data_IF_286097923246
#
_entry.id   IF_286097923246
#
_cell.length_a   1.000
_cell.length_b   1.000
_cell.length_c   1.000
_cell.angle_alpha   90.00
_cell.angle_beta   90.00
_cell.angle_gamma   90.00
#
_symmetry.space_group_name_H-M   'P 1'
#
loop_
_entity.id
_entity.type
_entity.pdbx_description
1 polymer ?
#
# COMPACT_ATOMS: atom_id res chain seq x y z
N UNK A 1 -49.78 9.42 -47.67
CA UNK A 1 -48.98 8.02 -47.65
C UNK A 1 -47.28 8.93 -47.14
N UNK A 2 -46.80 8.36 -46.12
CA UNK A 2 -45.17 7.99 -45.91
C UNK A 2 -44.57 6.86 -46.50
N UNK A 3 -43.44 6.89 -46.62
CA UNK A 3 -43.03 5.62 -46.83
C UNK A 3 -42.43 4.98 -45.41
N UNK A 4 -42.42 3.93 -45.17
CA UNK A 4 -41.42 3.65 -44.16
C UNK A 4 -39.49 3.72 -44.08
N UNK A 5 -39.53 4.14 -42.89
CA UNK A 5 -38.11 3.93 -42.49
C UNK A 5 -37.22 2.75 -42.61
N UNK A 6 -36.21 2.34 -43.16
CA UNK A 6 -35.46 1.49 -43.28
C UNK A 6 -34.12 0.97 -41.97
N UNK A 7 -34.85 -0.10 -40.85
CA UNK A 7 -34.14 -0.13 -39.54
C UNK A 7 -32.68 -0.53 -40.12
N UNK A 8 -32.11 1.02 -39.72
CA UNK A 8 -30.58 0.61 -39.28
C UNK A 8 -29.80 -1.05 -38.79
N UNK A 9 -29.47 -1.61 -39.60
CA UNK A 9 -28.59 -2.67 -39.37
C UNK A 9 -27.28 -2.66 -38.28
N UNK A 10 -27.14 -2.78 -37.37
CA UNK A 10 -26.00 -3.07 -35.98
C UNK A 10 -25.43 -3.94 -36.72
N UNK A 11 -24.13 -3.83 -37.56
CA UNK A 11 -23.27 -4.93 -37.87
C UNK A 11 -22.16 -4.58 -36.63
N UNK A 12 -22.42 -6.01 -35.68
CA UNK A 12 -22.13 -6.65 -34.71
C UNK A 12 -20.63 -7.03 -35.63
N UNK A 13 -19.58 -6.49 -35.17
CA UNK A 13 -18.28 -6.77 -35.54
C UNK A 13 -18.00 -7.64 -34.45
N UNK A 14 -17.75 -9.31 -35.21
CA UNK A 14 -17.22 -9.79 -34.01
C UNK A 14 -15.90 -10.27 -33.80
N UNK A 15 -14.95 -9.18 -33.47
CA UNK A 15 -13.10 -9.01 -33.84
C UNK A 15 -13.01 -7.96 -32.80
N UNK A 16 -14.28 -7.32 -32.15
CA UNK A 16 -13.43 -6.48 -31.07
C UNK A 16 -13.03 -6.85 -29.91
N UNK A 17 -13.56 -8.20 -29.47
CA UNK A 17 -13.67 -8.63 -27.85
C UNK A 17 -11.73 -9.22 -28.13
N UNK A 18 -11.23 -9.57 -29.11
CA UNK A 18 -9.93 -10.49 -29.18
C UNK A 18 -9.05 -9.32 -28.87
N UNK A 19 -9.00 -8.38 -29.36
CA UNK A 19 -7.88 -7.03 -29.46
C UNK A 19 -7.88 -6.51 -27.90
N UNK A 20 -9.24 -6.43 -27.08
CA UNK A 20 -9.36 -5.76 -25.56
C UNK A 20 -8.39 -6.83 -24.71
N UNK A 21 -8.49 -8.04 -25.32
CA UNK A 21 -8.05 -9.52 -24.45
C UNK A 21 -6.74 -9.53 -24.45
N UNK A 22 -5.83 -9.21 -25.74
CA UNK A 22 -4.45 -9.14 -26.07
C UNK A 22 -3.98 -7.96 -25.10
N UNK A 23 -4.72 -6.76 -25.14
CA UNK A 23 -4.69 -5.04 -25.00
C UNK A 23 -4.31 -5.46 -22.81
N UNK A 24 -5.09 -5.98 -22.40
CA UNK A 24 -5.28 -6.67 -20.98
C UNK A 24 -4.00 -8.00 -20.51
N UNK A 25 -3.69 -8.53 -21.00
CA UNK A 25 -2.52 -9.12 -20.99
C UNK A 25 -1.46 -8.51 -20.99
N UNK A 26 -1.21 -7.39 -22.03
CA UNK A 26 0.23 -6.73 -21.80
C UNK A 26 0.39 -5.48 -20.98
N UNK A 27 -0.28 -5.31 -20.11
CA UNK A 27 -0.54 -4.44 -19.44
C UNK A 27 -0.27 -4.97 -18.07
N UNK A 28 -0.64 -6.19 -17.80
CA UNK A 28 -0.68 -7.40 -16.86
C UNK A 28 1.01 -7.03 -16.34
N UNK A 29 1.86 -6.89 -17.15
CA UNK A 29 3.24 -7.00 -16.98
C UNK A 29 3.69 -5.75 -16.25
N UNK A 30 3.21 -4.48 -15.92
CA UNK A 30 2.93 -3.02 -15.31
C UNK A 30 2.42 -2.80 -14.05
N UNK A 31 2.33 -3.87 -13.35
CA UNK A 31 1.77 -4.21 -12.00
C UNK A 31 2.39 -5.34 -11.12
N UNK A 32 3.72 -5.35 -11.63
CA UNK A 32 4.61 -6.28 -10.44
C UNK A 32 4.07 -6.41 -9.13
N UNK A 33 3.36 -7.27 -8.33
CA UNK A 33 2.89 -7.34 -6.89
C UNK A 33 4.14 -6.99 -6.18
N UNK A 34 4.30 -6.16 -5.55
CA UNK A 34 5.32 -6.14 -4.46
C UNK A 34 5.45 -7.76 -3.75
N UNK A 35 6.38 -8.81 -3.76
CA UNK A 35 7.13 -9.34 -3.90
C UNK A 35 7.37 -9.33 -2.13
N UNK A 36 6.59 -9.78 -1.13
CA UNK A 36 6.36 -9.13 0.36
C UNK A 36 8.25 -9.19 0.86
N UNK A 37 9.09 -10.03 0.29
CA UNK A 37 10.11 -10.12 1.15
C UNK A 37 11.62 -10.48 -0.15
N UNK A 38 11.64 -9.26 -1.00
CA UNK A 38 13.06 -8.97 -1.66
C UNK A 38 12.89 -7.54 -1.54
N UNK A 39 13.82 -7.36 -0.39
CA UNK A 39 15.08 -6.29 -0.56
C UNK A 39 14.15 -4.69 -0.72
N UNK A 40 13.43 -4.02 -0.36
CA UNK A 40 12.85 -2.70 -0.39
C UNK A 40 14.07 -2.07 -0.56
N UNK A 41 15.21 -2.24 0.44
CA UNK A 41 16.81 -2.19 0.33
C UNK A 41 17.61 -1.82 -1.14
N UNK A 42 17.05 -3.29 -1.89
CA UNK A 42 17.71 -2.71 -2.85
C UNK A 42 17.26 -1.98 -4.27
N UNK A 43 16.00 -1.46 -4.21
CA UNK A 43 15.87 -0.52 -5.21
C UNK A 43 15.99 0.99 -4.93
N UNK A 44 17.13 1.35 -4.08
CA UNK A 44 17.51 2.41 -3.73
C UNK A 44 19.04 2.47 -3.31
N UNK A 45 19.09 1.84 -3.78
CA UNK A 45 21.36 1.66 -3.59
C UNK A 45 21.55 3.04 -4.79
N UNK A 46 21.54 3.84 -3.86
CA UNK A 46 22.27 4.81 -4.64
C UNK A 46 23.43 4.96 -4.80
N UNK A 47 24.14 5.18 -6.10
CA UNK A 47 25.73 5.19 -6.09
C UNK A 47 26.04 6.41 -4.89
N UNK A 48 27.30 5.43 -4.73
CA UNK A 48 28.12 6.77 -3.47
C UNK A 48 27.07 6.45 -1.81
N UNK A 49 26.18 5.42 -1.56
CA UNK A 49 25.31 5.52 -0.98
C UNK A 49 26.55 4.62 0.36
N UNK A 50 26.90 5.15 1.21
CA UNK A 50 27.22 4.56 2.19
C UNK A 50 26.77 3.94 3.53
N UNK A 51 27.01 2.70 4.01
CA UNK A 51 26.45 2.07 4.89
C UNK A 51 26.76 3.00 6.26
N UNK A 52 24.81 3.63 6.65
CA UNK A 52 24.95 4.37 8.04
C UNK A 52 25.44 3.58 8.80
N UNK A 53 25.79 4.21 10.04
CA UNK A 53 25.97 3.08 11.51
C UNK A 53 24.25 3.42 11.94
N UNK A 54 24.12 2.07 11.99
CA UNK A 54 22.74 2.03 12.76
C UNK A 54 22.97 1.48 14.28
N UNK A 55 21.95 2.35 15.15
CA UNK A 55 22.31 2.05 16.78
C UNK A 55 20.81 1.54 16.75
N UNK A 56 20.25 0.34 17.06
CA UNK A 56 19.09 -0.17 17.21
C UNK A 56 19.00 0.17 19.09
N UNK A 57 17.92 0.93 19.86
CA UNK A 57 18.18 1.27 20.90
C UNK A 57 16.10 0.28 20.87
N UNK A 58 16.60 -0.83 22.24
CA UNK A 58 15.77 -1.36 22.50
C UNK A 58 15.18 -1.51 24.34
N UNK A 59 14.12 -0.98 24.20
CA UNK A 59 13.81 -0.32 25.59
C UNK A 59 12.67 -1.25 26.35
N UNK A 60 13.48 -2.27 26.92
CA UNK A 60 12.42 -2.91 28.10
C UNK A 60 11.39 -2.60 28.91
N UNK A 61 10.47 -3.01 29.36
CA UNK A 61 9.57 -2.86 30.58
C UNK A 61 10.00 -2.78 31.74
N UNK A 62 11.12 -3.47 32.17
CA UNK A 62 11.66 -2.82 33.42
C UNK A 62 11.76 -1.49 33.63
N UNK A 63 11.58 -1.25 35.11
CA UNK A 63 12.24 -0.37 35.64
C UNK A 63 12.81 -0.41 37.30
N UNK A 64 13.81 -0.51 37.37
CA UNK A 64 14.52 -0.30 38.51
C UNK A 64 13.75 0.29 39.92
N UNK A 65 13.71 -0.52 41.21
CA UNK A 65 12.74 -0.57 41.81
C UNK A 65 11.39 -0.43 41.59
N UNK A 66 10.57 -0.76 40.70
CA UNK A 66 9.42 -1.19 40.65
C UNK A 66 8.97 -2.33 39.84
N UNK A 67 7.64 -2.71 39.62
CA UNK A 67 7.51 -3.82 38.81
C UNK A 67 7.24 -3.30 37.07
N UNK A 68 7.48 -4.23 36.45
CA UNK A 68 7.68 -4.00 35.03
C UNK A 68 6.34 -3.14 34.43
N UNK A 69 6.43 -2.11 33.68
CA UNK A 69 5.19 -1.37 33.04
C UNK A 69 4.40 -2.35 32.58
N UNK A 70 2.93 -2.21 32.80
CA UNK A 70 1.73 -3.79 32.60
C UNK A 70 1.32 -3.02 31.50
N UNK A 71 0.78 -3.92 30.52
CA UNK A 71 -0.33 -3.23 28.71
C UNK A 71 -1.23 -2.56 29.58
N UNK A 72 -1.85 -2.42 30.74
CA UNK A 72 -3.03 -1.39 31.27
C UNK A 72 -2.06 -0.30 31.47
N UNK A 73 -0.75 -0.32 32.20
CA UNK A 73 -0.22 1.11 32.11
C UNK A 73 0.07 1.65 30.80
N UNK A 74 0.78 0.82 29.82
CA UNK A 74 1.08 1.35 28.64
C UNK A 74 -0.06 2.10 27.63
N UNK A 75 -1.59 1.35 27.75
CA UNK A 75 -2.58 1.83 26.88
C UNK A 75 -3.16 2.98 27.81
N UNK A 76 -2.91 3.37 29.11
CA UNK A 76 -3.25 4.51 29.66
C UNK A 76 -2.70 5.54 29.26
N UNK A 77 -1.54 5.74 29.16
CA UNK A 77 -0.32 6.56 28.81
C UNK A 77 -0.59 6.69 27.50
N UNK A 78 -0.91 5.83 26.58
CA UNK A 78 -1.35 6.31 24.74
C UNK A 78 -2.60 6.86 24.70
N UNK A 79 -3.61 6.66 25.47
CA UNK A 79 -4.65 7.26 25.58
C UNK A 79 -4.73 8.51 26.09
N UNK A 80 -4.40 9.03 27.32
CA UNK A 80 -4.08 9.82 28.08
C UNK A 80 -3.07 10.98 27.85
N UNK A 81 -1.97 10.75 26.84
CA UNK A 81 -0.86 11.16 26.97
C UNK A 81 -0.60 11.64 25.46
N UNK A 82 -0.47 10.47 24.56
CA UNK A 82 -0.02 10.34 23.59
C UNK A 82 -1.15 10.52 22.11
N UNK A 83 -2.21 10.25 22.69
CA UNK A 83 -3.58 10.17 21.52
C UNK A 83 -3.64 11.95 21.41
N UNK A 84 -4.13 12.47 22.27
CA UNK A 84 -4.71 14.04 22.42
C UNK A 84 -3.26 14.95 21.82
N UNK A 85 -2.06 14.65 21.54
CA UNK A 85 -1.27 15.30 20.78
C UNK A 85 -1.43 15.78 19.37
N UNK A 86 -2.30 14.41 19.09
CA UNK A 86 -2.41 13.72 17.86
C UNK A 86 -3.43 13.35 17.19
N UNK A 87 -4.04 14.61 16.80
CA UNK A 87 -5.98 14.61 17.04
C UNK A 87 -5.88 14.21 15.67
N UNK A 88 -5.11 14.25 14.58
CA UNK A 88 -5.60 13.93 12.82
C UNK A 88 -5.02 12.18 13.13
N UNK A 89 -4.89 12.02 13.81
CA UNK A 89 -3.92 10.18 13.95
C UNK A 89 -3.05 9.93 12.51
N UNK A 90 -2.18 8.64 13.19
CA UNK A 90 -1.06 8.79 12.37
C UNK A 90 -1.35 7.95 11.22
N UNK A 91 -2.42 7.92 10.44
CA UNK A 91 -2.71 7.45 9.24
C UNK A 91 -2.53 8.41 8.15
N UNK A 92 -2.06 8.36 7.45
CA UNK A 92 -2.09 9.00 5.83
C UNK A 92 -2.86 8.56 5.08
#
# INVERSE_FOLDING_TARGET
MRPPIPRAATWRLPALPMIGAAAIALLAGCAAPPSPVVDAAAACVQPDAHRMLQADLLFGRDIAGRDPVTDAERAAFLADVVTPRFPDSFTY
#
